data_IF_283343900573
#
_entry.id   IF_283343900573
#
_cell.length_a   1.000
_cell.length_b   1.000
_cell.length_c   1.000
_cell.angle_alpha   90.00
_cell.angle_beta   90.00
_cell.angle_gamma   90.00
#
_symmetry.space_group_name_H-M   'P 1'
#
loop_
_entity.id
_entity.type
_entity.pdbx_description
1 polymer ?
#
# COMPACT_ATOMS: atom_id res chain seq x y z
N UNK A 1 -0.64 -12.25 6.38
CA UNK A 1 -0.82 -12.06 5.19
C UNK A 1 0.77 -12.69 3.91
N UNK A 2 0.54 -12.57 3.07
CA UNK A 2 1.40 -12.88 1.78
C UNK A 2 1.81 -11.92 1.16
N UNK A 3 2.63 -11.61 0.66
CA UNK A 3 2.98 -10.60 -0.29
C UNK A 3 1.90 -10.22 -1.39
N UNK A 4 0.73 -11.30 -1.69
CA UNK A 4 -0.19 -10.96 -2.41
C UNK A 4 -1.41 -11.06 -2.35
N UNK A 5 -1.30 -11.04 -0.69
CA UNK A 5 -2.88 -10.70 -0.25
C UNK A 5 -3.64 -11.77 -0.60
N UNK A 6 -3.17 -13.58 -1.10
CA UNK A 6 -3.60 -14.25 -1.29
C UNK A 6 -3.61 -15.58 -0.20
N UNK A 7 -4.53 -16.54 -0.85
CA UNK A 7 -4.22 -17.81 -0.13
C UNK A 7 -3.05 -18.82 -0.13
N UNK A 8 -2.88 -19.54 -0.12
CA UNK A 8 -1.70 -20.74 0.64
C UNK A 8 -2.10 -21.43 -0.88
N UNK A 9 -0.80 -22.26 -1.81
CA UNK A 9 -1.07 -23.05 -2.93
C UNK A 9 -0.81 -24.33 -2.47
N UNK A 10 -1.00 -25.40 -2.15
CA UNK A 10 -0.42 -26.22 -1.33
C UNK A 10 0.30 -27.21 -3.02
N UNK A 11 0.66 -27.13 -3.93
CA UNK A 11 1.26 -27.35 -5.17
C UNK A 11 2.48 -26.81 -5.05
N UNK A 12 2.42 -25.71 -4.24
CA UNK A 12 4.05 -24.58 -4.66
C UNK A 12 5.00 -25.20 -3.26
N UNK A 13 6.10 -24.56 -3.18
CA UNK A 13 7.52 -24.99 -2.28
C UNK A 13 6.78 -24.11 -1.03
N UNK A 14 7.65 -24.59 0.27
CA UNK A 14 7.32 -23.68 1.47
C UNK A 14 7.82 -22.36 1.15
N UNK A 15 8.94 -22.20 0.61
CA UNK A 15 9.80 -21.33 0.15
C UNK A 15 9.08 -19.77 -0.61
N UNK A 16 8.08 -21.14 -1.25
CA UNK A 16 7.44 -19.60 -2.38
C UNK A 16 7.17 -18.35 -2.10
N UNK A 17 6.70 -17.37 -2.99
CA UNK A 17 6.47 -16.34 -1.96
C UNK A 17 4.96 -16.26 -1.64
N UNK A 18 4.00 -17.04 -2.34
CA UNK A 18 2.67 -16.96 -2.17
C UNK A 18 2.55 -18.07 -1.34
N UNK A 19 3.48 -18.49 -0.49
CA UNK A 19 3.56 -19.73 0.80
C UNK A 19 4.04 -18.97 2.11
N UNK A 20 5.25 -17.91 2.11
CA UNK A 20 5.71 -17.01 3.01
C UNK A 20 4.58 -16.31 3.33
N UNK A 21 4.49 -16.25 4.82
CA UNK A 21 3.81 -15.59 5.44
C UNK A 21 3.84 -14.23 6.07
N UNK A 22 3.53 -13.36 6.52
CA UNK A 22 4.07 -12.09 7.20
C UNK A 22 2.57 -12.01 8.20
N UNK A 23 3.14 -11.57 9.52
CA UNK A 23 2.44 -10.80 10.72
C UNK A 23 2.06 -9.61 9.71
N UNK A 24 0.81 -9.02 10.22
CA UNK A 24 0.54 -7.75 10.08
C UNK A 24 0.36 -7.10 11.16
N UNK A 25 1.57 -6.37 11.26
CA UNK A 25 1.74 -5.45 12.59
C UNK A 25 1.73 -3.59 12.26
N UNK A 26 0.57 -3.46 12.31
CA UNK A 26 0.55 -2.01 12.13
C UNK A 26 -0.58 -1.51 11.93
N UNK A 27 -1.42 -0.32 12.74
CA UNK A 27 -2.69 0.33 12.29
C UNK A 27 -2.72 0.91 11.35
N UNK A 28 -4.04 1.00 11.29
CA UNK A 28 -4.71 1.37 9.61
C UNK A 28 -6.01 2.38 10.21
N UNK A 29 -5.93 3.83 10.05
CA UNK A 29 -7.29 4.30 9.81
C UNK A 29 -8.25 4.32 8.36
N UNK A 30 -9.19 4.01 8.76
CA UNK A 30 -9.93 2.77 7.08
C UNK A 30 -10.77 4.48 6.56
N UNK A 31 -10.98 5.02 5.60
CA UNK A 31 -11.93 6.14 4.80
C UNK A 31 -13.47 6.30 5.69
N UNK A 32 -13.80 5.16 5.66
CA UNK A 32 -15.41 5.44 6.79
C UNK A 32 -14.67 5.79 7.97
N UNK A 33 -13.77 5.72 8.19
CA UNK A 33 -13.58 6.41 9.85
C UNK A 33 -13.07 8.02 9.87
N UNK A 34 -12.45 8.16 8.51
CA UNK A 34 -12.00 9.51 8.37
C UNK A 34 -12.61 10.35 7.84
N UNK A 35 -13.15 11.58 9.29
CA UNK A 35 -13.83 12.94 9.21
C UNK A 35 -14.03 13.26 7.67
N UNK A 36 -15.38 13.48 7.57
CA UNK A 36 -15.63 13.78 6.21
C UNK A 36 -15.21 15.24 6.04
N UNK A 37 -14.78 16.06 6.83
CA UNK A 37 -14.38 17.73 7.08
C UNK A 37 -12.39 17.71 6.94
N UNK A 38 -11.80 16.39 7.03
CA UNK A 38 -10.56 15.94 7.78
C UNK A 38 -9.77 16.82 6.32
N UNK A 39 -8.30 17.80 6.61
CA UNK A 39 -7.48 18.00 5.54
C UNK A 39 -7.21 17.17 4.62
N UNK A 40 -6.34 15.71 5.14
CA UNK A 40 -6.45 14.75 4.10
C UNK A 40 -7.77 14.41 2.96
N UNK A 41 -8.95 14.69 3.36
CA UNK A 41 -10.23 14.29 2.66
C UNK A 41 -9.65 15.60 1.38
N UNK A 42 -9.71 16.30 2.12
CA UNK A 42 -9.67 17.59 1.31
C UNK A 42 -8.86 17.75 0.04
N UNK A 43 -7.44 17.13 0.76
CA UNK A 43 -6.43 16.90 -0.52
C UNK A 43 -6.77 16.22 -1.35
N UNK A 44 -7.40 14.89 -0.83
CA UNK A 44 -7.75 13.81 -2.14
C UNK A 44 -8.62 13.96 -2.77
N UNK A 45 -9.76 14.66 -2.47
CA UNK A 45 -10.76 15.31 -3.36
C UNK A 45 -10.32 16.46 -4.22
N UNK A 46 -9.23 16.84 -4.08
CA UNK A 46 -9.17 18.03 -4.75
C UNK A 46 -8.58 17.93 -6.31
N UNK A 47 -9.72 18.10 -6.90
CA UNK A 47 -9.08 17.95 -8.63
C UNK A 47 -7.70 18.70 -9.06
N UNK A 48 -7.14 19.72 -8.69
CA UNK A 48 -5.67 20.04 -8.64
C UNK A 48 -4.78 19.00 -8.38
N UNK A 49 -4.99 18.22 -7.04
CA UNK A 49 -4.01 17.20 -6.52
C UNK A 49 -4.14 15.69 -7.88
N UNK A 50 -5.67 15.30 -7.71
CA UNK A 50 -5.64 14.49 -8.87
C UNK A 50 -4.80 14.95 -10.28
N UNK A 51 -5.40 16.36 -11.23
CA UNK A 51 -4.40 16.88 -11.95
C UNK A 51 -3.01 16.40 -12.11
N UNK A 52 -2.40 17.12 -10.88
CA UNK A 52 -1.13 17.11 -10.64
C UNK A 52 -0.35 15.50 -11.01
N UNK A 53 -1.10 14.57 -10.33
CA UNK A 53 -1.14 12.92 -9.98
C UNK A 53 -0.94 12.38 -11.64
N UNK A 54 -1.75 13.28 -12.32
CA UNK A 54 -2.01 12.49 -14.15
C UNK A 54 -0.55 12.86 -14.67
N UNK A 55 -0.12 14.69 -13.99
CA UNK A 55 0.54 14.89 -15.04
C UNK A 55 1.93 14.32 -14.57
N UNK A 56 2.29 13.61 -13.07
CA UNK A 56 3.50 13.19 -13.10
C UNK A 56 3.47 11.56 -13.24
N UNK A 57 2.41 10.89 -13.22
CA UNK A 57 2.20 9.17 -13.64
C UNK A 57 2.27 9.54 -15.16
N UNK A 58 1.84 10.76 -16.30
CA UNK A 58 1.94 10.27 -17.59
C UNK A 58 0.89 9.85 -18.28
N UNK A 59 -0.63 9.80 -17.19
CA UNK A 59 -1.57 9.54 -17.54
C UNK A 59 -2.67 10.70 -18.11
N UNK A 60 -3.58 10.25 -18.74
CA UNK A 60 -4.69 11.63 -19.01
C UNK A 60 -5.89 11.64 -18.05
N UNK A 61 -5.87 10.40 -17.42
CA UNK A 61 -6.97 10.89 -16.39
C UNK A 61 -6.70 9.70 -15.10
N UNK A 62 -6.84 9.89 -14.20
CA UNK A 62 -6.95 9.14 -13.22
C UNK A 62 -8.66 9.40 -12.24
N UNK A 63 -8.60 8.11 -11.31
CA UNK A 63 -9.94 8.04 -10.67
C UNK A 63 -9.56 7.77 -9.19
N UNK A 64 -10.90 8.38 -8.35
CA UNK A 64 -10.52 7.90 -7.10
C UNK A 64 -11.03 6.60 -7.18
N UNK A 65 -10.63 5.56 -6.24
CA UNK A 65 -11.14 4.90 -5.34
C UNK A 65 -12.37 4.58 -5.36
N UNK A 66 -13.14 3.39 -5.63
CA UNK A 66 -14.48 3.75 -4.84
C UNK A 66 -14.52 2.55 -3.70
N UNK A 67 -13.32 1.77 -3.42
CA UNK A 67 -13.58 1.01 -1.60
C UNK A 67 -13.65 1.96 -0.98
N UNK A 68 -14.69 1.89 0.36
CA UNK A 68 -15.30 2.75 0.62
C UNK A 68 -14.34 2.31 2.30
N UNK A 69 -13.55 1.65 1.98
CA UNK A 69 -12.44 1.15 3.40
C UNK A 69 -11.19 1.47 2.82
N UNK A 70 -10.41 1.96 1.25
CA UNK A 70 -9.49 1.74 0.83
C UNK A 70 -9.35 3.03 0.29
N UNK A 71 -9.73 3.85 -0.37
CA UNK A 71 -10.05 4.65 -1.19
C UNK A 71 -8.81 5.96 -0.89
N UNK A 72 -8.98 6.02 0.43
CA UNK A 72 -7.96 7.00 1.46
C UNK A 72 -7.99 6.43 2.68
N UNK A 73 -6.61 5.74 3.03
CA UNK A 73 -6.44 5.78 4.43
C UNK A 73 -5.06 6.19 5.11
N UNK A 74 -4.86 6.10 6.38
CA UNK A 74 -3.78 7.01 6.98
C UNK A 74 -3.46 5.43 7.87
N UNK A 75 -2.18 5.21 7.47
CA UNK A 75 -1.27 3.99 8.50
C UNK A 75 -0.94 4.98 9.37
N UNK A 76 -0.94 4.29 10.64
CA UNK A 76 -0.42 4.52 11.71
C UNK A 76 0.36 3.39 12.41
N UNK A 77 1.70 3.87 13.03
CA UNK A 77 2.91 2.93 12.75
C UNK A 77 3.44 3.40 13.98
N UNK A 78 3.27 2.31 15.66
CA UNK A 78 4.48 3.28 16.63
C UNK A 78 5.51 2.43 16.30
N UNK A 79 6.26 2.32 17.98
CA UNK A 79 7.48 1.65 17.85
C UNK A 79 7.44 -0.21 17.37
N UNK A 80 8.35 -0.21 16.95
CA UNK A 80 8.52 -2.00 16.51
C UNK A 80 7.19 -2.15 15.42
N UNK A 81 6.51 -1.35 15.05
CA UNK A 81 5.59 -1.58 13.95
C UNK A 81 5.96 -1.47 12.53
N UNK A 82 5.89 -2.87 11.53
CA UNK A 82 5.93 -2.47 10.61
C UNK A 82 5.01 -3.40 9.23
N UNK A 83 5.14 -2.48 8.25
CA UNK A 83 4.16 -3.39 7.16
C UNK A 83 5.56 -3.83 6.07
N UNK A 84 5.23 -5.70 5.75
CA UNK A 84 6.02 -6.50 5.41
C UNK A 84 5.93 -6.05 4.21
N UNK A 85 6.90 -6.83 3.27
CA UNK A 85 6.96 -6.65 1.78
C UNK A 85 5.50 -7.02 1.00
N UNK A 86 5.05 -5.97 0.10
CA UNK A 86 3.89 -6.56 -0.49
C UNK A 86 3.78 -5.92 -1.97
N UNK A 87 2.72 -6.13 -2.85
CA UNK A 87 2.30 -5.44 -3.65
C UNK A 87 0.70 -4.62 -3.67
N UNK A 88 0.73 -3.95 -3.95
CA UNK A 88 -0.91 -2.89 -3.95
C UNK A 88 -1.28 -3.99 -5.42
N UNK A 89 -2.82 -3.95 -4.79
CA UNK A 89 -3.91 -4.29 -6.27
C UNK A 89 -4.02 -2.92 -7.09
N UNK A 90 -3.53 -1.82 -6.54
CA UNK A 90 -4.01 -0.51 -7.50
C UNK A 90 -3.01 -0.21 -8.58
N UNK A 91 -2.91 -0.01 -9.36
CA UNK A 91 -2.01 0.72 -10.51
C UNK A 91 -1.20 1.70 -9.92
N UNK A 92 -1.72 2.53 -8.91
CA UNK A 92 -0.82 3.70 -8.98
C UNK A 92 -1.40 4.08 -7.95
N UNK A 93 -0.29 3.87 -6.61
CA UNK A 93 -0.55 4.44 -5.53
C UNK A 93 0.33 5.97 -4.87
N UNK A 94 -0.48 6.76 -3.83
CA UNK A 94 0.25 8.34 -4.02
C UNK A 94 0.43 7.84 -2.27
N UNK A 95 1.85 8.15 -1.80
CA UNK A 95 1.44 8.40 -0.38
C UNK A 95 1.70 10.22 -0.06
N UNK A 96 1.03 10.50 1.14
CA UNK A 96 1.35 11.82 1.63
C UNK A 96 1.94 11.44 3.07
N UNK A 97 2.94 11.63 3.48
CA UNK A 97 3.56 11.92 4.73
C UNK A 97 2.44 13.44 5.92
N UNK A 98 2.55 12.84 6.47
CA UNK A 98 1.69 13.30 7.41
C UNK A 98 2.58 13.46 8.97
N UNK A 99 3.04 12.77 9.35
CA UNK A 99 4.22 12.81 10.52
C UNK A 99 5.28 11.59 10.53
N UNK A 100 6.34 12.17 10.36
CA UNK A 100 7.58 11.20 10.36
C UNK A 100 7.73 10.40 11.74
N UNK A 101 8.35 9.19 11.91
CA UNK A 101 8.80 9.05 13.33
C UNK A 101 10.22 9.49 13.97
N UNK A 102 10.74 9.08 14.54
CA UNK A 102 12.15 9.30 14.91
C UNK A 102 13.45 8.53 14.42
N UNK A 103 12.85 7.13 14.20
CA UNK A 103 13.58 6.10 13.10
C UNK A 103 13.02 5.24 12.63
N UNK A 104 13.72 4.43 11.62
CA UNK A 104 13.09 3.57 10.51
C UNK A 104 11.67 4.08 9.79
N UNK A 105 11.41 3.12 9.95
CA UNK A 105 9.83 3.33 8.97
C UNK A 105 9.86 4.04 7.72
N UNK A 106 10.95 4.03 6.87
CA UNK A 106 11.63 3.91 5.39
C UNK A 106 10.78 3.39 4.64
N UNK A 107 10.10 3.90 3.71
CA UNK A 107 9.66 3.37 2.71
C UNK A 107 10.77 2.74 1.56
N UNK A 108 10.85 1.44 1.63
CA UNK A 108 11.64 0.35 1.20
C UNK A 108 10.81 -0.32 -0.26
N UNK A 109 11.15 -0.18 -1.48
CA UNK A 109 10.90 -0.52 -2.45
C UNK A 109 11.69 -1.00 -3.77
N UNK A 110 11.70 -2.03 -4.56
CA UNK A 110 12.44 -2.29 -6.00
C UNK A 110 11.43 -2.10 -6.53
N UNK A 111 11.25 -0.91 -7.76
CA UNK A 111 10.97 -0.73 -9.41
C UNK A 111 11.13 -2.04 -9.98
N UNK A 112 9.84 -2.09 -10.31
CA UNK A 112 9.28 -2.99 -11.87
C UNK A 112 9.57 -4.58 -11.89
N UNK A 113 10.10 -4.89 -10.64
CA UNK A 113 10.82 -6.32 -10.19
C UNK A 113 9.68 -7.68 -11.08
N UNK A 114 8.21 -6.92 -11.18
CA UNK A 114 7.18 -8.19 -11.58
C UNK A 114 6.84 -8.66 -10.93
N UNK A 115 5.03 -9.35 -10.83
CA UNK A 115 4.33 -10.39 -10.20
C UNK A 115 5.33 -11.42 -10.10
N UNK A 116 5.31 -11.98 -11.41
CA UNK A 116 5.67 -13.47 -11.67
C UNK A 116 7.23 -13.47 -11.54
N UNK A 117 7.79 -12.63 -10.79
CA UNK A 117 9.38 -12.81 -10.87
C UNK A 117 9.48 -13.31 -9.31
N UNK A 118 8.86 -14.61 -9.48
CA UNK A 118 8.89 -15.57 -7.99
C UNK A 118 10.56 -15.54 -7.84
N UNK A 119 11.42 -16.15 -8.71
CA UNK A 119 12.78 -16.22 -8.00
C UNK A 119 13.54 -15.02 -7.66
N UNK A 120 13.29 -14.19 -7.87
CA UNK A 120 13.86 -12.20 -7.52
C UNK A 120 13.00 -11.95 -5.92
N UNK A 121 11.60 -12.13 -6.37
CA UNK A 121 10.81 -11.99 -4.95
C UNK A 121 11.26 -12.55 -3.76
N UNK A 122 11.13 -14.39 -3.99
CA UNK A 122 11.80 -15.12 -2.79
C UNK A 122 13.08 -14.71 -2.51
N UNK A 123 14.19 -14.29 -3.07
CA UNK A 123 15.45 -13.98 -2.91
C UNK A 123 15.16 -12.78 -1.95
N UNK A 124 14.25 -11.69 -2.44
CA UNK A 124 14.14 -10.21 -1.42
C UNK A 124 13.41 -10.35 -0.04
N UNK A 125 11.93 -11.65 -0.11
CA UNK A 125 11.60 -11.88 1.07
C UNK A 125 11.90 -13.07 2.19
N UNK A 126 13.29 -13.25 1.29
CA UNK A 126 13.74 -13.89 2.80
C UNK A 126 15.15 -13.42 3.08
N UNK A 127 15.43 -12.34 3.16
CA UNK A 127 16.76 -11.27 3.54
C UNK A 127 15.99 -11.01 5.11
N UNK A 128 17.25 -11.00 5.41
CA UNK A 128 16.86 -10.59 7.12
C UNK A 128 16.44 -8.95 7.06
N UNK A 129 15.78 -8.63 7.94
CA UNK A 129 15.16 -7.32 8.03
C UNK A 129 15.75 -5.95 8.27
N UNK A 130 16.94 -6.68 8.42
CA UNK A 130 18.30 -5.03 8.35
C UNK A 130 19.00 -5.09 7.12
N UNK A 131 19.19 -6.15 6.25
CA UNK A 131 19.58 -6.02 4.78
C UNK A 131 18.49 -5.29 4.11
N UNK A 132 19.81 -5.09 3.00
CA UNK A 132 18.37 -3.95 1.65
C UNK A 132 18.97 -4.75 1.02
N UNK A 133 17.74 -5.32 0.07
CA UNK A 133 17.79 -5.87 -1.21
C UNK A 133 18.64 -5.45 -2.28
N UNK A 134 19.49 -5.74 -3.19
CA UNK A 134 19.91 -5.49 -4.47
C UNK A 134 19.09 -4.55 -5.20
N UNK A 135 19.61 -3.67 -5.56
CA UNK A 135 18.22 -2.25 -6.66
C UNK A 135 17.00 -1.95 -5.55
N UNK A 136 17.11 -1.85 -4.46
CA UNK A 136 16.08 -1.62 -3.78
C UNK A 136 16.68 -0.29 -3.40
N UNK A 137 15.62 0.69 -3.02
CA UNK A 137 15.26 2.25 -2.95
C UNK A 137 15.12 2.32 -1.23
N UNK A 138 15.05 3.21 -0.40
CA UNK A 138 15.04 3.84 0.40
C UNK A 138 14.14 5.25 1.14
N UNK A 139 13.29 5.46 1.07
CA UNK A 139 12.67 6.82 1.19
C UNK A 139 11.58 7.27 2.44
N UNK A 140 12.59 8.29 3.04
CA UNK A 140 11.85 8.43 4.21
C UNK A 140 10.61 9.35 3.93
N UNK A 141 9.54 9.10 4.46
CA UNK A 141 8.31 10.01 3.95
C UNK A 141 8.08 10.81 5.16
N UNK A 142 8.67 11.90 5.38
CA UNK A 142 8.34 13.24 5.69
C UNK A 142 7.33 14.16 5.80
N UNK A 143 7.00 15.20 6.70
CA UNK A 143 5.62 15.84 6.47
C UNK A 143 5.72 16.61 5.29
N UNK A 144 4.87 16.46 4.84
CA UNK A 144 4.05 16.78 3.16
C UNK A 144 5.26 16.15 2.05
N UNK A 145 5.86 15.13 2.18
CA UNK A 145 6.74 14.46 1.19
C UNK A 145 5.42 13.54 0.08
N UNK A 146 5.07 14.11 -1.09
CA UNK A 146 4.13 12.75 -1.67
C UNK A 146 5.16 11.87 -2.58
N UNK A 147 4.95 11.04 -2.37
CA UNK A 147 5.63 9.90 -3.08
C UNK A 147 4.68 8.91 -4.36
N UNK A 148 4.95 8.69 -5.47
CA UNK A 148 4.19 8.21 -6.45
C UNK A 148 5.54 7.50 -6.82
N UNK A 149 4.43 6.13 -6.54
CA UNK A 149 4.66 4.84 -6.82
C UNK A 149 3.70 3.67 -7.34
N UNK A 150 4.14 3.15 -8.71
CA UNK A 150 3.21 1.96 -9.24
C UNK A 150 3.51 0.71 -8.58
N UNK A 151 2.88 0.70 -7.08
CA UNK A 151 2.77 -0.20 -6.04
C UNK A 151 1.98 -1.66 -6.63
N UNK A 152 1.72 -1.87 -7.49
CA UNK A 152 1.10 -3.36 -8.58
C UNK A 152 2.39 -3.85 -9.09
N UNK A 153 3.39 -3.34 -9.65
CA UNK A 153 4.33 -3.70 -10.43
C UNK A 153 5.84 -3.58 -9.55
N UNK A 154 5.92 -3.16 -8.19
CA UNK A 154 6.60 -2.61 -7.55
C UNK A 154 6.66 -3.36 -5.99
N UNK A 155 7.68 -4.51 -5.52
CA UNK A 155 7.08 -4.73 -4.40
C UNK A 155 8.23 -3.61 -3.34
N UNK A 156 7.50 -3.73 -2.42
CA UNK A 156 7.70 -2.40 -1.52
C UNK A 156 7.33 -2.93 0.26
N UNK A 157 7.81 -2.23 1.21
CA UNK A 157 7.46 -2.66 2.42
C UNK A 157 7.61 -1.31 3.19
N UNK A 158 7.31 -1.47 4.53
CA UNK A 158 7.56 0.20 5.47
C UNK A 158 8.40 -1.00 6.45
N UNK A 159 9.78 -0.46 6.47
CA UNK A 159 10.61 -0.65 7.69
C UNK A 159 10.31 -0.52 9.05
N UNK A 160 10.78 -1.57 10.17
CA UNK A 160 10.54 -1.32 11.61
C UNK A 160 10.54 0.37 12.43
N UNK A 161 9.29 0.71 12.26
CA UNK A 161 9.68 1.94 13.55
C UNK A 161 10.32 2.46 14.57
N UNK A 162 10.74 2.83 14.80
CA UNK A 162 11.84 3.06 16.09
C UNK A 162 11.30 4.55 16.68
N UNK A 163 11.21 4.33 18.28
CA UNK A 163 10.95 5.62 19.04
C UNK A 163 9.46 5.63 19.31
N UNK A 164 9.12 6.42 19.97
CA UNK A 164 7.91 7.11 20.91
C UNK A 164 6.91 7.95 19.42
N UNK A 165 7.42 8.49 18.92
CA UNK A 165 6.61 9.17 17.86
C UNK A 165 6.17 8.68 16.26
N UNK A 166 4.95 8.23 16.48
CA UNK A 166 3.87 7.45 15.93
C UNK A 166 4.07 7.93 14.36
N UNK A 167 4.71 7.23 13.64
CA UNK A 167 4.52 7.58 11.83
C UNK A 167 3.29 7.19 11.46
N UNK A 168 2.78 8.79 10.56
CA UNK A 168 1.87 8.84 10.15
C UNK A 168 1.68 9.12 8.43
N UNK A 169 1.22 8.40 7.79
CA UNK A 169 1.10 8.31 6.14
C UNK A 169 -0.09 8.35 5.57
N UNK A 170 -0.67 8.67 4.64
CA UNK A 170 -2.08 8.87 4.44
C UNK A 170 -1.24 8.39 2.84
N UNK A 171 -2.49 6.95 2.30
CA UNK A 171 -2.15 6.28 1.22
C UNK A 171 -3.83 6.98 0.36
N UNK A 172 -3.36 7.42 -0.62
CA UNK A 172 -4.52 8.01 -1.72
C UNK A 172 -4.43 7.19 -2.69
N UNK A 173 -5.84 6.57 -3.35
CA UNK A 173 -5.78 5.15 -4.15
C UNK A 173 -6.08 5.95 -5.39
N UNK A 174 -5.75 5.68 -6.42
CA UNK A 174 -5.96 5.80 -7.50
C UNK A 174 -6.23 4.89 -8.85
N UNK A 175 -7.02 4.66 -9.24
CA UNK A 175 -7.08 3.88 -10.90
C UNK A 175 -6.67 4.60 -11.81
N UNK A 176 -6.46 3.87 -12.95
CA UNK A 176 -6.77 4.40 -14.48
C UNK A 176 -7.44 3.88 -15.42
N UNK A 177 -8.77 3.19 -14.60
CA UNK A 177 -10.15 2.76 -15.14
C UNK A 177 -11.24 3.57 -13.99
N UNK A 178 -12.45 4.03 -14.45
CA UNK A 178 -13.43 4.10 -13.76
C UNK A 178 -14.41 2.88 -13.09
N UNK A 179 -13.98 1.49 -14.02
CA UNK A 179 -14.43 0.62 -13.90
C UNK A 179 -13.91 -0.60 -12.55
N UNK A 180 -12.21 0.05 -12.48
CA UNK A 180 -11.71 -0.68 -11.58
C UNK A 180 -12.21 -0.40 -10.15
N UNK A 181 -12.00 -1.73 -9.43
CA UNK A 181 -12.61 -1.35 -8.07
C UNK A 181 -11.66 -2.79 -7.06
N UNK A 182 -11.10 -2.44 -5.69
CA UNK A 182 -10.68 -3.79 -5.41
C UNK A 182 -12.21 -4.55 -5.11
N UNK A 183 -11.13 -5.68 -4.74
CA UNK A 183 -12.67 -6.96 -4.84
C UNK A 183 -12.37 -7.17 -3.15
N UNK A 184 -13.90 -7.16 -2.82
CA UNK A 184 -14.43 -7.70 -1.46
C UNK A 184 -13.48 -8.70 -1.04
N UNK A 185 -12.99 -9.56 -1.03
CA UNK A 185 -12.32 -11.01 -0.70
C UNK A 185 -10.64 -9.99 -0.51
N UNK A 186 -10.36 -9.31 -0.80
CA UNK A 186 -8.81 -8.62 0.02
C UNK A 186 -9.58 -7.70 1.13
N UNK A 187 -10.01 -6.88 0.78
CA UNK A 187 -10.63 -5.90 1.91
C UNK A 187 -11.31 -6.51 3.19
N UNK A 188 -12.03 -8.01 3.26
CA UNK A 188 -11.96 -9.23 4.08
C UNK A 188 -10.29 -9.60 4.76
N UNK A 189 -9.88 -9.69 3.54
CA UNK A 189 -8.17 -10.34 3.97
C UNK A 189 -7.35 -8.67 4.71
N UNK A 190 -7.62 -7.96 4.33
CA UNK A 190 -6.75 -6.76 4.84
C UNK A 190 -7.46 -6.39 6.48
N UNK A 191 -8.74 -6.35 6.68
CA UNK A 191 -9.78 -5.73 7.97
C UNK A 191 -10.44 -6.88 8.39
N UNK A 192 -10.41 -8.33 7.96
CA UNK A 192 -10.89 -8.97 8.65
C UNK A 192 -12.19 -9.11 8.84
N UNK A 193 -13.23 -8.20 8.01
CA UNK A 193 -14.64 -7.41 7.95
C UNK A 193 -14.84 -7.45 6.58
N UNK A 194 -16.21 -7.97 5.99
CA UNK A 194 -16.63 -7.61 4.80
C UNK A 194 -17.47 -6.46 4.67
N UNK A 195 -17.07 -6.34 3.83
CA UNK A 195 -17.42 -4.71 3.20
C UNK A 195 -18.84 -4.83 3.15
N UNK A 196 -20.37 -4.66 3.42
CA UNK A 196 -21.69 -4.60 3.11
C UNK A 196 -21.86 -3.84 2.12
N UNK A 197 -21.10 -2.92 1.81
CA UNK A 197 -21.56 -1.40 1.15
C UNK A 197 -20.38 -1.53 0.32
N UNK A 198 -19.72 -2.67 -0.72
CA UNK A 198 -19.00 -2.44 -1.89
C UNK A 198 -19.86 -2.34 -2.97
N UNK A 199 -19.97 -0.39 -3.25
CA UNK A 199 -20.68 -0.65 -4.71
C UNK A 199 -19.62 -0.77 -6.10
N UNK A 200 -19.88 -1.81 -6.21
CA UNK A 200 -19.66 -2.66 -7.86
C UNK A 200 -19.86 -3.56 -8.56
N UNK A 201 -20.37 -3.54 -9.25
CA UNK A 201 -21.41 -4.39 -9.84
C UNK A 201 -20.33 -6.07 -10.29
N UNK A 202 -21.41 -7.36 -9.49
CA UNK A 202 -20.85 -8.67 -10.41
C UNK A 202 -21.34 -8.32 -11.70
N UNK A 203 -20.46 -7.85 -12.73
CA UNK A 203 -20.39 -7.97 -14.08
C UNK A 203 -20.37 -9.78 -14.25
N UNK A 204 -21.85 -9.64 -14.75
CA UNK A 204 -21.66 -11.55 -15.55
C UNK A 204 -21.36 -11.56 -16.77
#
# INVERSE_FOLDING_TARGET
VNIYYSPEDPSLSSTHPINTFFARNFGVIRDDMLASDSIVRSIYDDKRVVQFACDVVGVNRLYQSRDSYQALTVNVMGDGEELHWHFDCNTHAITLGIQQPEGGGELEYIPNIGRENYSQIEKVIHLEDEESPEGSYNYQTTEGALIFFRGGESIHRVRKVSGDQTRLVAALQFHTSDDAFDTPEMTERIYGVKVQDHIGPKKT
#
